data_IF_495145141254
#
_entry.id   IF_495145141254
#
_cell.length_a   1.000
_cell.length_b   1.000
_cell.length_c   1.000
_cell.angle_alpha   90.00
_cell.angle_beta   90.00
_cell.angle_gamma   90.00
#
_symmetry.space_group_name_H-M   'P 1'
#
loop_
_entity.id
_entity.type
_entity.pdbx_description
1 polymer ?
#
# COMPACT_ATOMS: atom_id res chain seq x y z
N UNK A 1 -17.59 24.78 4.46
CA UNK A 1 -17.08 23.53 4.31
C UNK A 1 -16.58 23.33 5.83
N UNK A 2 -16.46 22.27 6.36
CA UNK A 2 -15.68 21.50 7.53
C UNK A 2 -14.56 21.52 6.58
N UNK A 3 -13.34 21.66 7.15
CA UNK A 3 -12.33 21.27 7.55
C UNK A 3 -11.67 20.14 6.86
N UNK A 4 -11.60 18.66 6.43
CA UNK A 4 -10.71 17.76 6.41
C UNK A 4 -9.28 17.99 6.80
N UNK A 5 -8.72 16.60 7.67
CA UNK A 5 -7.99 16.70 8.19
C UNK A 5 -6.99 15.32 8.69
N UNK A 6 -6.09 15.01 7.96
CA UNK A 6 -4.95 13.78 8.27
C UNK A 6 -5.25 13.52 9.76
N UNK A 7 -5.85 12.86 10.25
CA UNK A 7 -5.35 12.29 11.67
C UNK A 7 -4.58 11.25 11.86
N UNK A 8 -3.83 10.91 11.21
CA UNK A 8 -2.45 9.90 11.55
C UNK A 8 -2.29 9.37 10.24
N UNK A 9 -0.70 8.56 10.30
CA UNK A 9 0.13 8.35 8.93
C UNK A 9 0.27 7.00 9.60
N UNK A 10 0.65 5.92 8.52
CA UNK A 10 1.33 4.99 9.12
C UNK A 10 1.97 4.37 7.63
N UNK A 11 3.10 4.13 8.07
CA UNK A 11 3.98 2.82 6.47
C UNK A 11 4.62 1.67 7.30
N UNK A 12 5.01 0.50 6.65
CA UNK A 12 5.07 -0.30 6.61
C UNK A 12 6.18 -0.76 5.30
N UNK A 13 7.41 -1.46 5.61
CA UNK A 13 8.52 -1.79 4.57
C UNK A 13 8.16 -3.15 4.91
N UNK A 14 8.65 -4.28 3.73
CA UNK A 14 9.21 -5.93 4.31
C UNK A 14 10.07 -5.70 4.78
N UNK A 15 10.82 -6.36 5.51
CA UNK A 15 12.11 -6.67 5.97
C UNK A 15 13.36 -7.19 5.43
N UNK A 16 12.86 -8.49 3.96
CA UNK A 16 13.33 -8.81 3.53
C UNK A 16 13.96 -7.52 1.72
N UNK A 17 15.21 -7.42 2.02
CA UNK A 17 15.82 -6.46 1.40
C UNK A 17 17.13 -6.94 0.48
N UNK A 18 16.70 -6.66 -0.87
CA UNK A 18 17.51 -6.40 -1.98
C UNK A 18 18.52 -5.59 -2.27
N UNK A 19 19.74 -5.58 -2.36
CA UNK A 19 20.61 -4.94 -3.12
C UNK A 19 21.24 -4.80 -4.70
N UNK A 20 21.61 -4.10 -5.02
CA UNK A 20 22.10 -3.90 -5.85
C UNK A 20 22.98 -5.15 -6.55
N UNK A 21 23.92 -5.25 -5.52
CA UNK A 21 24.77 -6.84 -5.67
C UNK A 21 23.59 -8.06 -5.74
N UNK A 22 22.91 -8.53 -5.03
CA UNK A 22 22.18 -8.94 -4.97
C UNK A 22 21.58 -8.93 -6.62
N UNK A 23 21.27 -8.08 -7.41
CA UNK A 23 20.02 -8.26 -8.63
C UNK A 23 21.65 -8.25 -9.79
N UNK A 24 22.71 -8.06 -9.56
CA UNK A 24 23.86 -8.43 -10.63
C UNK A 24 24.05 -9.92 -10.58
N UNK A 25 23.56 -10.26 -9.69
CA UNK A 25 23.77 -12.51 -10.29
C UNK A 25 22.56 -13.03 -10.88
N UNK A 26 21.33 -11.81 -10.76
CA UNK A 26 20.21 -12.00 -11.79
C UNK A 26 20.24 -11.53 -13.02
N UNK A 27 20.73 -10.60 -13.54
CA UNK A 27 20.81 -9.82 -14.96
C UNK A 27 22.21 -8.87 -14.72
N UNK A 28 22.39 -8.85 -16.20
CA UNK A 28 23.16 -7.95 -16.85
C UNK A 28 22.89 -6.35 -16.41
N UNK A 29 24.01 -6.07 -14.98
CA UNK A 29 23.91 -4.86 -14.65
C UNK A 29 24.84 -4.76 -13.69
N UNK A 30 25.35 -3.48 -13.08
CA UNK A 30 26.13 -3.15 -11.53
C UNK A 30 25.20 -1.76 -11.16
N UNK A 31 26.10 -1.68 -9.84
CA UNK A 31 25.32 -1.07 -9.05
C UNK A 31 25.77 0.61 -9.70
N UNK A 32 26.65 0.96 -10.07
CA UNK A 32 27.23 2.09 -10.67
C UNK A 32 26.03 2.44 -11.88
N UNK A 33 25.53 1.71 -12.44
CA UNK A 33 24.38 1.80 -13.56
C UNK A 33 23.09 1.59 -12.89
N UNK A 34 22.99 1.30 -12.34
CA UNK A 34 21.59 1.33 -11.42
C UNK A 34 21.48 2.72 -10.62
N UNK A 35 22.20 2.98 -9.43
CA UNK A 35 22.04 4.44 -8.76
C UNK A 35 22.21 5.50 -9.72
N UNK A 36 22.95 5.73 -10.95
CA UNK A 36 23.41 6.28 -12.13
C UNK A 36 22.04 7.01 -12.61
N UNK A 37 20.96 6.01 -13.20
CA UNK A 37 19.95 5.76 -13.74
C UNK A 37 18.61 6.13 -12.75
N UNK A 38 18.74 5.36 -11.78
CA UNK A 38 17.15 5.69 -11.23
C UNK A 38 17.45 6.07 -9.80
N UNK A 39 18.65 5.91 -9.28
CA UNK A 39 18.83 6.86 -7.28
C UNK A 39 18.65 5.43 -6.92
N UNK A 40 18.04 4.07 -6.89
CA UNK A 40 17.97 2.71 -6.36
C UNK A 40 19.26 2.13 -5.73
N UNK A 41 19.24 1.93 -4.37
CA UNK A 41 20.36 1.34 -3.79
C UNK A 41 20.45 -0.10 -3.14
N UNK A 42 18.89 -0.51 -3.35
CA UNK A 42 18.33 -1.25 -2.44
C UNK A 42 16.63 -1.24 -2.59
N UNK A 43 15.99 -1.98 -2.67
CA UNK A 43 14.80 -2.42 -2.53
C UNK A 43 14.27 -3.37 -1.41
N UNK A 44 12.68 -3.65 -1.57
CA UNK A 44 12.34 -4.56 -0.37
C UNK A 44 11.63 -5.04 -0.96
N UNK A 45 11.07 -6.80 -0.67
CA UNK A 45 10.55 -7.69 -0.88
C UNK A 45 9.46 -8.24 0.27
N UNK A 46 8.45 -8.16 -0.08
CA UNK A 46 7.88 -9.34 0.84
C UNK A 46 8.37 -10.88 1.22
N UNK A 47 8.26 -11.47 2.10
CA UNK A 47 8.15 -12.50 2.52
C UNK A 47 7.35 -13.61 1.48
N UNK A 48 7.66 -14.51 1.67
CA UNK A 48 7.03 -15.78 0.53
C UNK A 48 5.56 -15.95 1.54
N UNK A 49 5.47 -16.05 2.74
CA UNK A 49 4.33 -15.98 3.98
C UNK A 49 3.49 -14.47 3.45
N UNK A 50 4.09 -13.27 3.13
CA UNK A 50 3.63 -12.54 3.13
C UNK A 50 3.12 -11.74 1.96
N UNK A 51 1.79 -10.88 1.81
CA UNK A 51 0.69 -10.85 0.81
C UNK A 51 0.55 -8.67 1.33
N UNK A 52 0.31 -8.18 -0.41
CA UNK A 52 0.15 -6.85 -0.36
C UNK A 52 -0.59 -6.82 0.88
N UNK A 53 -2.05 -7.27 1.37
CA UNK A 53 -2.87 -6.62 1.97
C UNK A 53 -2.14 -6.87 3.56
N UNK A 54 -1.20 -7.91 3.81
CA UNK A 54 -0.47 -8.34 5.19
C UNK A 54 0.09 -6.56 5.09
N UNK A 55 1.08 -5.76 4.25
CA UNK A 55 1.84 -5.08 4.22
C UNK A 55 0.96 -3.67 4.07
N UNK A 56 -0.27 -3.88 3.59
CA UNK A 56 -1.17 -2.88 4.68
C UNK A 56 -2.18 -2.69 5.80
N UNK A 57 -2.07 -3.87 5.89
CA UNK A 57 -2.61 -4.04 7.34
C UNK A 57 -1.95 -3.66 8.56
N UNK A 58 -0.45 -3.81 7.91
CA UNK A 58 0.60 -3.47 9.29
C UNK A 58 0.86 -1.59 9.47
N UNK A 59 0.53 -1.24 7.88
CA UNK A 59 0.63 -0.02 7.86
C UNK A 59 -0.73 0.59 8.53
N UNK A 60 -1.80 0.21 7.83
CA UNK A 60 -2.97 1.07 8.70
C UNK A 60 -3.01 0.79 10.11
N UNK A 61 -2.49 -0.58 10.81
CA UNK A 61 -2.72 -0.35 12.29
C UNK A 61 -1.94 1.00 12.75
N UNK A 62 -0.69 1.20 12.21
CA UNK A 62 0.66 2.31 12.92
C UNK A 62 -0.27 3.51 12.34
N UNK A 63 -1.04 3.46 11.07
CA UNK A 63 -1.54 4.90 11.16
C UNK A 63 -3.25 5.32 11.89
N UNK A 64 -3.43 3.90 12.55
CA UNK A 64 -4.74 4.02 13.86
C UNK A 64 -4.33 4.63 14.71
N UNK A 65 -3.18 3.95 15.43
CA UNK A 65 -2.20 3.90 16.64
C UNK A 65 -1.91 5.54 16.37
N UNK A 66 -1.20 5.97 15.34
CA UNK A 66 -0.83 7.40 15.08
C UNK A 66 -2.11 8.51 15.33
N UNK A 67 -2.79 8.25 14.95
CA UNK A 67 -4.29 8.76 15.04
C UNK A 67 -4.80 8.59 16.58
N UNK A 68 -4.61 8.02 17.33
CA UNK A 68 -5.56 7.29 18.34
C UNK A 68 -6.84 6.90 18.27
N UNK A 69 -7.29 6.29 17.02
CA UNK A 69 -8.55 5.99 16.38
C UNK A 69 -8.55 4.47 16.79
N UNK A 70 -9.84 3.99 17.22
CA UNK A 70 -9.93 2.20 17.46
C UNK A 70 -10.25 2.14 16.02
N UNK A 71 -10.12 0.66 15.87
CA UNK A 71 -10.20 0.01 14.22
C UNK A 71 -11.88 0.28 13.69
N UNK A 72 -12.40 -0.22 14.83
CA UNK A 72 -14.13 -0.49 14.90
C UNK A 72 -15.00 0.69 14.71
N UNK A 73 -14.05 1.96 15.08
CA UNK A 73 -14.70 3.39 14.37
C UNK A 73 -14.70 3.56 13.16
N UNK A 74 -14.11 2.48 12.35
CA UNK A 74 -13.74 3.29 10.66
C UNK A 74 -15.07 3.31 10.22
N UNK A 75 -15.55 3.67 9.39
CA UNK A 75 -16.51 3.55 8.58
C UNK A 75 -16.18 3.11 7.70
N UNK A 76 -14.90 3.62 6.65
CA UNK A 76 -14.90 3.15 5.15
C UNK A 76 -13.31 2.77 5.34
N UNK A 77 -12.71 1.78 4.48
CA UNK A 77 -11.56 1.32 4.26
C UNK A 77 -11.04 1.18 2.87
N UNK A 78 -10.74 2.25 1.75
CA UNK A 78 -10.06 2.58 0.78
C UNK A 78 -8.87 1.90 0.56
N UNK A 79 -8.04 0.83 -0.18
CA UNK A 79 -7.37 0.60 -1.06
C UNK A 79 -6.67 0.75 -2.33
N UNK A 80 -5.98 1.76 -2.54
CA UNK A 80 -4.95 1.46 -3.80
C UNK A 80 -3.96 1.47 -4.17
N UNK A 81 -4.79 -0.01 -5.11
CA UNK A 81 -3.36 -0.85 -5.74
C UNK A 81 -3.84 -1.46 -7.02
N UNK A 82 -2.68 -1.36 -7.73
CA UNK A 82 -2.76 -2.46 -8.82
C UNK A 82 -2.44 -3.63 -8.79
N UNK A 83 -1.81 -3.93 -7.59
CA UNK A 83 -1.08 -5.46 -7.21
C UNK A 83 -2.29 -6.03 -6.03
N UNK A 84 -3.70 -6.24 -6.29
CA UNK A 84 -4.51 -6.63 -5.37
C UNK A 84 -4.49 -8.38 -5.24
N UNK A 85 -4.43 -9.03 -3.93
CA UNK A 85 -4.09 -10.91 -3.32
C UNK A 85 -5.36 -11.12 -4.16
N UNK A 86 -5.54 -10.90 -4.45
CA UNK A 86 -7.15 -11.62 -5.47
C UNK A 86 -8.18 -10.79 -6.51
N UNK A 87 -8.87 -11.38 -7.07
CA UNK A 87 -9.38 -10.60 -7.73
C UNK A 87 -11.04 -10.58 -6.84
N UNK A 88 -11.59 -11.38 -6.38
CA UNK A 88 -12.27 -11.10 -5.05
C UNK A 88 -11.77 -12.16 -4.05
N UNK A 89 -12.28 -11.61 -2.58
CA UNK A 89 -12.64 -9.91 -2.41
C UNK A 89 -11.56 -9.01 -2.13
N UNK A 90 -11.64 -7.60 -1.89
CA UNK A 90 -11.33 -6.76 -2.55
C UNK A 90 -9.83 -6.64 -1.23
N UNK A 91 -8.53 -6.06 -1.71
CA UNK A 91 -7.47 -5.95 -0.87
C UNK A 91 -8.01 -5.46 0.71
N UNK A 92 -8.78 -4.16 0.50
CA UNK A 92 -9.74 -3.17 1.25
C UNK A 92 -10.83 -4.14 2.21
N UNK A 93 -11.45 -4.91 1.19
CA UNK A 93 -12.03 -6.04 2.62
C UNK A 93 -11.26 -7.14 3.61
N UNK A 94 -10.02 -7.25 2.79
CA UNK A 94 -9.08 -8.27 3.61
C UNK A 94 -8.24 -7.48 4.76
N UNK A 95 -8.27 -6.40 4.44
CA UNK A 95 -7.43 -5.54 5.61
C UNK A 95 -8.07 -4.64 6.78
N UNK A 96 -9.88 -4.20 6.50
CA UNK A 96 -10.75 -4.42 6.94
C UNK A 96 -10.90 -5.33 7.70
N UNK A 97 -11.00 -6.64 7.23
CA UNK A 97 -11.05 -7.89 8.05
C UNK A 97 -9.54 -8.41 9.24
N UNK A 98 -8.61 -7.77 8.76
CA UNK A 98 -7.52 -7.97 9.20
C UNK A 98 -7.25 -7.04 10.64
N UNK A 99 -7.70 -5.55 10.59
CA UNK A 99 -7.29 -4.82 11.68
C UNK A 99 -8.83 -4.72 12.45
N UNK A 100 -9.90 -5.38 12.42
CA UNK A 100 -11.26 -5.67 12.88
C UNK A 100 -11.64 -4.28 12.65
N UNK A 101 -11.94 -3.32 11.61
CA UNK A 101 -12.89 -2.52 11.15
C UNK A 101 -14.40 -3.35 10.78
N UNK A 102 -14.81 -3.98 11.37
CA UNK A 102 -16.51 -5.11 10.91
C UNK A 102 -17.72 -3.95 11.06
N UNK A 103 -18.08 -4.13 9.70
CA UNK A 103 -19.13 -3.45 8.63
C UNK A 103 -18.62 -1.88 8.06
N UNK A 104 -17.62 -1.79 8.33
CA UNK A 104 -17.07 -0.62 7.67
C UNK A 104 -17.30 -1.18 5.90
N UNK A 105 -17.66 0.11 5.43
CA UNK A 105 -17.36 -0.05 3.35
C UNK A 105 -16.07 -0.07 3.36
N UNK A 106 -15.46 -1.21 2.15
CA UNK A 106 -14.55 -1.84 1.95
C UNK A 106 -14.42 -1.89 0.23
N UNK A 107 -13.60 -1.05 -0.62
CA UNK A 107 -13.31 -1.12 -1.75
C UNK A 107 -12.01 -0.60 -2.48
N UNK A 108 -10.83 -1.89 -3.54
CA UNK A 108 -10.15 -0.87 -4.12
C UNK A 108 -10.43 0.47 -4.86
N UNK A 109 -9.59 1.19 -5.37
CA UNK A 109 -9.54 1.33 -6.30
C UNK A 109 -7.76 1.25 -7.34
N UNK A 110 -8.11 1.53 -8.68
CA UNK A 110 -6.47 1.36 -9.24
C UNK A 110 -6.55 2.56 -10.39
N UNK A 111 -5.92 3.96 -9.65
CA UNK A 111 -5.31 4.40 -10.49
C UNK A 111 -3.89 4.50 -10.39
N UNK A 112 -3.23 3.31 -10.51
CA UNK A 112 -1.90 3.11 -10.75
C UNK A 112 -1.11 3.98 -10.01
N UNK A 113 0.16 4.86 -9.75
CA UNK A 113 0.77 5.34 -9.06
C UNK A 113 0.45 6.62 -8.61
N UNK A 114 -0.95 7.33 -9.18
CA UNK A 114 -1.67 8.10 -9.18
C UNK A 114 -2.74 8.01 -8.00
N UNK A 115 -3.01 6.36 -7.54
CA UNK A 115 -3.88 5.55 -6.88
C UNK A 115 -4.18 6.24 -5.11
N UNK A 116 -3.14 6.47 -4.19
CA UNK A 116 -3.25 6.88 -3.27
C UNK A 116 -3.83 8.89 -3.75
N UNK A 117 -3.59 9.82 -4.30
CA UNK A 117 -4.13 11.23 -4.75
C UNK A 117 -5.35 10.93 -4.71
N UNK A 118 -6.36 9.85 -5.72
CA UNK A 118 -7.28 9.64 -6.18
C UNK A 118 -8.02 8.68 -5.46
N UNK A 119 -7.60 8.46 -4.38
CA UNK A 119 -8.10 7.63 -2.84
C UNK A 119 -8.35 8.89 -1.97
N UNK A 120 -7.46 9.76 -1.62
CA UNK A 120 -7.47 10.98 -1.01
C UNK A 120 -8.86 12.02 -1.55
N UNK A 121 -9.02 12.09 -2.89
CA UNK A 121 -10.19 13.43 -3.85
C UNK A 121 -11.49 12.33 -3.26
N UNK A 122 -11.32 10.86 -3.53
CA UNK A 122 -12.22 10.21 -3.24
C UNK A 122 -12.50 10.39 -1.74
N UNK A 123 -11.88 10.04 -0.89
CA UNK A 123 -12.65 10.33 0.76
C UNK A 123 -12.56 11.44 0.59
N UNK A 124 -12.50 12.47 0.30
CA UNK A 124 -12.68 14.00 0.66
C UNK A 124 -14.48 13.87 0.10
N UNK A 125 -14.59 13.57 -0.90
CA UNK A 125 -16.36 13.12 -1.21
C UNK A 125 -17.10 12.61 -0.49
N UNK A 126 -16.40 11.34 -0.01
CA UNK A 126 -17.19 10.99 1.03
C UNK A 126 -17.45 11.51 2.11
N UNK A 127 -16.66 12.13 3.11
CA UNK A 127 -16.17 13.24 4.19
C UNK A 127 -17.06 14.20 3.49
N UNK A 128 -17.60 15.02 2.67
CA UNK A 128 -18.64 15.98 2.03
C UNK A 128 -19.85 15.57 2.07
N UNK A 129 -19.70 14.47 1.52
CA UNK A 129 -21.74 13.83 1.53
C UNK A 129 -21.64 12.73 3.30
N UNK A 130 -20.70 12.39 4.34
CA UNK A 130 -21.01 12.18 5.53
C UNK A 130 -20.03 12.51 6.14
N UNK A 131 -20.39 14.04 7.11
CA UNK A 131 -19.35 14.96 7.73
C UNK A 131 -19.22 13.86 8.99
N UNK A 132 -19.61 13.00 9.36
CA UNK A 132 -18.80 11.73 10.58
C UNK A 132 -18.63 10.71 10.04
N UNK A 133 -18.01 10.60 8.96
CA UNK A 133 -17.25 9.48 8.34
C UNK A 133 -15.42 9.06 8.61
N UNK A 134 -15.22 8.15 9.20
CA UNK A 134 -14.07 8.10 9.36
C UNK A 134 -13.58 6.95 8.53
N UNK A 135 -12.48 7.63 7.76
CA UNK A 135 -11.82 6.90 5.99
C UNK A 135 -10.34 6.61 6.35
N UNK A 136 -10.28 5.21 6.51
CA UNK A 136 -8.49 4.81 6.57
C UNK A 136 -8.33 4.38 4.68
N UNK A 137 -7.61 5.11 4.00
CA UNK A 137 -6.88 5.11 2.86
C UNK A 137 -5.57 4.35 3.02
N UNK A 138 -5.01 3.30 2.40
CA UNK A 138 -3.64 2.45 2.27
C UNK A 138 -3.78 2.42 0.71
N UNK A 139 -2.32 2.92 0.69
CA UNK A 139 -1.51 2.47 -0.18
C UNK A 139 -0.75 0.99 -0.05
N UNK A 140 -0.89 0.25 -1.00
CA UNK A 140 -0.19 -1.11 -1.06
C UNK A 140 0.20 -1.72 -2.14
N UNK A 141 1.54 -2.20 -2.63
CA UNK A 141 1.48 -3.01 -3.65
C UNK A 141 2.59 -3.87 -3.42
N UNK A 142 2.84 -5.09 -4.19
CA UNK A 142 3.34 -6.20 -4.15
C UNK A 142 4.34 -6.64 -5.31
N UNK A 143 4.43 -5.43 -6.12
CA UNK A 143 4.79 -5.41 -7.25
C UNK A 143 6.36 -6.71 -7.70
N UNK A 144 7.18 -6.77 -6.38
CA UNK A 144 7.99 -7.80 -6.80
C UNK A 144 7.63 -9.18 -6.92
N UNK A 145 6.32 -9.94 -6.77
CA UNK A 145 5.63 -11.02 -7.28
C UNK A 145 5.18 -10.98 -8.88
N UNK A 146 5.09 -10.05 -9.14
CA UNK A 146 5.18 -9.05 -10.41
C UNK A 146 6.13 -8.89 -11.22
N UNK A 147 7.08 -8.68 -11.28
CA UNK A 147 8.66 -8.37 -12.01
C UNK A 147 8.73 -9.70 -12.63
N UNK A 148 9.64 -9.27 -14.03
CA UNK A 148 10.11 -10.24 -14.57
C UNK A 148 11.56 -10.33 -14.16
N UNK A 149 12.25 -11.34 -13.46
CA UNK A 149 13.61 -11.49 -12.84
C UNK A 149 14.49 -11.36 -13.78
N UNK A 150 14.11 -11.90 -14.83
CA UNK A 150 15.37 -12.13 -15.96
C UNK A 150 14.92 -10.81 -17.17
N UNK A 151 14.27 -10.00 -17.10
CA UNK A 151 14.05 -8.31 -17.63
C UNK A 151 14.46 -7.57 -16.51
N UNK A 152 15.91 -6.91 -16.91
CA UNK A 152 16.86 -5.79 -15.97
C UNK A 152 15.74 -4.80 -16.56
N UNK A 153 15.05 -4.20 -17.32
CA UNK A 153 14.44 -3.16 -17.56
C UNK A 153 12.82 -3.10 -16.62
N UNK A 154 12.58 -4.09 -16.01
CA UNK A 154 11.28 -3.82 -15.21
C UNK A 154 11.90 -5.07 -13.62
N UNK A 155 12.90 -5.16 -13.69
CA UNK A 155 13.49 -5.75 -12.17
C UNK A 155 14.34 -4.89 -11.27
N UNK A 156 15.20 -3.98 -11.97
CA UNK A 156 15.54 -2.88 -11.33
C UNK A 156 14.99 -1.58 -10.98
#
# INVERSE_FOLDING_TARGET
MTAIHIQGLGTYVPTKRITNVDLMSLVDTNDEWIVSRTGIKARHMLADDENGSDAGTEAALKALEDAGIAAEDITHVLTATCTPDYLCPSTACIISGKIGSHGAMAFDLNAACTGFVYGLDVANSILAGKPGAKVLLVGSEAFTRRLNWEDRTTCI
#
